data_IF_907531171800
#
_entry.id   IF_907531171800
#
_cell.length_a   1.000
_cell.length_b   1.000
_cell.length_c   1.000
_cell.angle_alpha   90.00
_cell.angle_beta   90.00
_cell.angle_gamma   90.00
#
_symmetry.space_group_name_H-M   'P 1'
#
loop_
_entity.id
_entity.type
_entity.pdbx_description
1 polymer ?
#
# COMPACT_ATOMS: atom_id res chain seq x y z
N UNK A 1 1.01 0.97 3.13
CA UNK A 1 1.29 -0.28 3.82
C UNK A 1 -0.62 -0.81 4.28
N UNK A 2 -0.71 -2.03 4.06
CA UNK A 2 -1.67 -1.76 4.31
C UNK A 2 -1.60 -2.46 6.02
N UNK A 3 -1.75 -2.71 7.76
CA UNK A 3 -2.10 -3.26 8.70
C UNK A 3 -2.31 -3.66 9.47
N UNK A 4 -3.67 -4.54 8.24
CA UNK A 4 -4.96 -4.60 9.66
C UNK A 4 -4.66 -6.02 10.08
N UNK A 5 -5.47 -6.43 10.35
CA UNK A 5 -5.22 -7.97 11.84
C UNK A 5 -5.45 -9.05 10.54
N UNK A 6 -5.60 -9.17 9.73
CA UNK A 6 -5.62 -10.49 8.20
C UNK A 6 -3.81 -10.77 8.06
N UNK A 7 -3.17 -9.66 8.80
CA UNK A 7 -1.69 -9.81 8.72
C UNK A 7 -1.05 -10.84 9.57
N UNK A 8 -2.16 -11.59 10.60
CA UNK A 8 -1.96 -12.82 11.49
C UNK A 8 -1.77 -13.95 10.63
N UNK A 9 -1.79 -14.26 9.57
CA UNK A 9 -1.79 -15.71 8.79
C UNK A 9 -0.10 -15.91 8.84
N UNK A 10 0.31 -16.71 9.47
CA UNK A 10 1.40 -17.78 9.31
C UNK A 10 1.34 -18.24 8.31
N UNK A 11 2.47 -18.16 7.47
CA UNK A 11 2.73 -19.25 6.15
C UNK A 11 4.06 -19.77 6.88
N UNK A 12 3.87 -20.84 7.38
CA UNK A 12 5.40 -21.19 8.66
C UNK A 12 5.32 -20.75 9.72
N UNK A 13 7.03 -20.30 10.31
CA UNK A 13 6.93 -20.11 10.73
C UNK A 13 7.58 -18.19 10.82
N UNK A 14 7.06 -18.12 9.61
CA UNK A 14 7.50 -16.46 9.47
C UNK A 14 5.76 -15.39 9.71
N UNK A 15 5.62 -14.28 9.74
CA UNK A 15 4.28 -13.90 9.31
C UNK A 15 4.55 -12.73 8.60
N UNK A 16 3.68 -12.53 7.69
CA UNK A 16 3.78 -11.67 6.28
C UNK A 16 4.10 -10.40 6.39
N UNK A 17 3.68 -9.75 7.41
CA UNK A 17 4.14 -8.20 7.93
C UNK A 17 5.48 -8.14 8.05
N UNK A 18 6.33 -9.28 8.33
CA UNK A 18 7.96 -8.86 8.65
C UNK A 18 8.31 -9.04 7.30
N UNK A 19 8.19 -9.74 6.17
CA UNK A 19 8.87 -9.70 4.64
C UNK A 19 7.85 -8.46 4.58
N UNK A 20 6.99 -7.95 4.36
CA UNK A 20 6.51 -6.77 4.23
C UNK A 20 7.12 -5.66 4.20
N UNK A 21 7.44 -5.79 5.73
CA UNK A 21 8.46 -4.44 6.58
C UNK A 21 9.71 -4.53 5.70
N UNK A 22 9.95 -5.60 5.41
CA UNK A 22 11.57 -5.43 4.77
C UNK A 22 12.13 -5.62 3.58
N UNK A 23 10.43 -5.76 2.70
CA UNK A 23 10.37 -5.32 1.22
C UNK A 23 10.10 -3.50 1.20
N UNK A 24 9.20 -3.11 2.08
CA UNK A 24 8.59 -1.82 2.15
C UNK A 24 10.16 -1.12 2.72
N UNK A 25 11.01 -1.37 3.49
CA UNK A 25 12.33 -0.79 4.03
C UNK A 25 13.37 -0.89 2.71
N UNK A 26 13.47 -2.03 2.12
CA UNK A 26 13.97 -2.32 0.75
C UNK A 26 13.99 -1.02 -0.31
N UNK A 27 12.83 -0.77 -0.66
CA UNK A 27 12.29 0.09 -1.27
C UNK A 27 12.40 1.11 -1.11
N UNK A 28 11.86 1.61 0.40
CA UNK A 28 11.82 2.75 0.93
C UNK A 28 13.65 3.50 0.48
N UNK A 29 14.71 2.83 1.01
CA UNK A 29 15.68 3.03 0.84
C UNK A 29 16.04 2.62 -0.78
N UNK A 30 16.14 2.32 -1.43
CA UNK A 30 16.32 2.38 -3.07
C UNK A 30 15.44 3.91 -3.84
N UNK A 31 14.41 4.17 -2.99
CA UNK A 31 14.21 5.29 -3.67
C UNK A 31 14.87 6.66 -3.26
N UNK A 32 14.97 6.63 -1.76
CA UNK A 32 15.92 7.78 -0.45
C UNK A 32 17.41 7.60 -1.63
N UNK A 33 17.75 6.63 -2.10
CA UNK A 33 19.26 6.34 -2.96
C UNK A 33 19.16 7.42 -4.27
N UNK A 34 17.86 7.05 -4.99
CA UNK A 34 17.18 7.57 -6.59
C UNK A 34 17.12 8.86 -5.95
N UNK A 35 17.15 9.46 -4.92
CA UNK A 35 16.58 11.04 -4.68
C UNK A 35 15.33 11.41 -5.04
N UNK A 36 14.48 10.38 -5.33
CA UNK A 36 12.97 10.29 -4.86
C UNK A 36 12.00 10.89 -4.20
N UNK A 37 11.30 11.55 -4.01
CA UNK A 37 10.64 12.51 -2.78
C UNK A 37 9.19 11.24 -2.56
N UNK A 38 9.46 10.66 -1.82
CA UNK A 38 8.36 9.95 -1.22
C UNK A 38 7.92 9.91 0.42
N UNK A 39 6.63 9.43 0.66
CA UNK A 39 6.19 9.33 2.02
C UNK A 39 6.00 8.02 2.47
N UNK A 40 5.88 7.51 3.47
CA UNK A 40 5.55 6.14 3.82
C UNK A 40 4.33 6.23 4.59
N UNK A 41 3.61 5.59 4.27
CA UNK A 41 2.18 5.44 5.51
C UNK A 41 1.38 4.36 5.75
N UNK A 42 0.54 4.51 6.76
CA UNK A 42 0.36 3.29 7.29
C UNK A 42 -1.21 3.38 7.41
N UNK A 43 -2.23 2.29 7.12
CA UNK A 43 -3.40 2.52 8.10
C UNK A 43 -4.03 1.39 8.15
N UNK A 44 -4.87 1.33 9.09
CA UNK A 44 -5.77 0.45 9.82
C UNK A 44 -7.41 1.51 9.98
N UNK A 45 -8.26 0.33 10.33
CA UNK A 45 -9.83 1.17 10.59
C UNK A 45 -10.26 0.09 11.72
N UNK A 46 -10.67 0.89 12.60
CA UNK A 46 -11.67 0.50 13.86
C UNK A 46 -12.84 0.65 13.62
N UNK A 47 -13.41 -0.30 13.39
CA UNK A 47 -15.02 -0.48 13.43
C UNK A 47 -15.21 0.58 11.93
N UNK A 48 -16.81 1.32 11.61
CA UNK A 48 -17.49 1.93 10.39
C UNK A 48 -17.13 3.79 10.88
N UNK A 49 -16.23 3.74 11.43
CA UNK A 49 -16.48 5.28 12.53
C UNK A 49 -14.90 5.76 11.99
N UNK A 50 -13.74 4.64 12.34
CA UNK A 50 -12.37 5.64 12.33
C UNK A 50 -11.42 5.26 11.44
N UNK A 51 -10.89 5.49 10.04
CA UNK A 51 -9.50 5.43 9.87
C UNK A 51 -8.41 6.21 10.09
N UNK A 52 -7.44 5.24 10.48
CA UNK A 52 -6.39 6.00 11.29
C UNK A 52 -4.90 5.56 9.83
N UNK A 53 -4.74 6.60 9.56
CA UNK A 53 -3.70 6.98 8.96
C UNK A 53 -2.36 7.25 9.77
N UNK A 54 -1.22 6.45 9.49
CA UNK A 54 0.03 7.15 10.79
C UNK A 54 1.03 7.38 9.59
N UNK A 55 1.87 8.21 9.74
CA UNK A 55 3.10 8.71 9.11
C UNK A 55 4.20 7.98 9.56
N UNK A 56 4.65 7.05 8.91
CA UNK A 56 5.83 5.89 8.96
C UNK A 56 6.99 6.78 8.77
N UNK A 57 6.89 7.82 7.62
CA UNK A 57 8.19 8.76 6.85
C UNK A 57 6.97 9.95 6.68
N UNK A 58 7.44 10.73 6.24
CA UNK A 58 6.84 12.35 6.14
C UNK A 58 7.87 12.40 4.34
N UNK A 59 7.44 13.15 3.86
CA UNK A 59 7.95 13.66 2.29
C UNK A 59 9.21 14.34 2.56
N UNK A 60 8.89 15.19 4.01
CA UNK A 60 10.21 16.21 3.95
C UNK A 60 11.59 15.16 5.04
N UNK A 61 11.31 14.05 5.51
CA UNK A 61 11.99 13.31 6.00
C UNK A 61 13.02 12.67 5.41
N UNK A 62 14.34 12.11 5.73
CA UNK A 62 15.35 11.47 5.32
C UNK A 62 15.01 10.28 5.75
N UNK A 63 15.49 9.41 5.14
CA UNK A 63 15.64 7.77 5.45
C UNK A 63 16.95 7.76 6.47
N UNK A 64 16.71 6.62 7.20
CA UNK A 64 17.73 6.56 8.64
C UNK A 64 17.40 6.07 9.61
N UNK A 65 17.91 5.40 10.32
CA UNK A 65 17.77 4.35 11.88
C UNK A 65 16.60 4.41 12.43
N UNK A 66 16.00 5.91 12.27
CA UNK A 66 14.83 6.46 13.71
C UNK A 66 13.32 6.11 12.29
N UNK A 67 13.41 5.93 11.01
CA UNK A 67 12.40 5.58 10.01
C UNK A 67 12.42 3.95 9.67
N UNK A 68 13.16 3.12 9.85
CA UNK A 68 13.58 1.92 9.93
C UNK A 68 13.46 1.28 11.09
N UNK A 69 13.52 2.02 12.46
CA UNK A 69 12.75 1.14 13.60
C UNK A 69 11.52 1.91 12.94
N UNK A 70 10.85 2.79 12.55
CA UNK A 70 9.39 3.06 12.75
C UNK A 70 8.73 1.80 11.56
N UNK A 71 9.26 1.71 10.73
CA UNK A 71 9.03 0.52 9.53
C UNK A 71 8.80 -1.30 10.77
N UNK A 72 9.96 -1.56 10.89
CA UNK A 72 10.48 -2.42 11.80
C UNK A 72 9.82 -2.97 13.02
N UNK A 73 8.87 -1.64 13.22
CA UNK A 73 7.93 -1.55 14.53
C UNK A 73 6.36 -1.71 14.35
N UNK A 74 6.37 -1.58 12.86
CA UNK A 74 4.73 -1.72 12.37
C UNK A 74 4.28 -3.56 12.98
N UNK A 75 3.01 -3.04 13.28
CA UNK A 75 2.50 -4.37 14.04
C UNK A 75 0.72 -4.48 13.22
N UNK A 76 0.34 -5.57 12.97
CA UNK A 76 -1.24 -5.69 12.47
C UNK A 76 -2.30 -4.70 13.50
N UNK A 77 -2.80 -4.29 13.04
CA UNK A 77 -4.41 -3.54 13.83
C UNK A 77 -5.71 -3.53 12.62
N UNK A 78 -6.86 -3.58 13.60
CA UNK A 78 -8.08 -3.90 12.72
C UNK A 78 -8.46 -3.65 11.76
N UNK A 79 -9.53 -3.64 10.88
CA UNK A 79 -9.97 -3.33 9.36
C UNK A 79 -9.41 -2.66 8.21
N UNK A 80 -9.97 -2.78 6.80
CA UNK A 80 -9.12 -2.16 5.88
C UNK A 80 -10.35 -1.41 5.14
N UNK A 81 -10.09 -0.26 5.37
CA UNK A 81 -11.05 0.77 4.55
C UNK A 81 -10.52 1.92 3.72
N UNK A 82 -9.81 1.00 2.19
CA UNK A 82 -8.74 1.31 1.46
C UNK A 82 -9.03 2.67 1.02
N UNK A 83 -10.23 2.95 0.96
CA UNK A 83 -10.83 4.47 -0.25
C UNK A 83 -10.93 5.19 0.56
N UNK A 84 -10.42 5.27 1.91
CA UNK A 84 -10.16 6.55 2.63
C UNK A 84 -8.85 6.64 2.72
N UNK A 85 -7.92 5.68 3.08
CA UNK A 85 -6.64 5.92 3.31
C UNK A 85 -5.92 6.30 1.27
N UNK A 86 -6.60 6.01 0.54
CA UNK A 86 -6.11 5.97 -0.96
C UNK A 86 -6.58 7.79 -1.10
N UNK A 87 -7.54 8.75 -0.57
CA UNK A 87 -7.89 9.46 -0.68
C UNK A 87 -7.05 10.69 0.26
N UNK A 88 -6.82 10.35 1.57
CA UNK A 88 -5.60 10.63 2.64
C UNK A 88 -4.46 10.83 2.04
N UNK A 89 -3.74 9.82 1.31
CA UNK A 89 -2.86 9.93 0.59
C UNK A 89 -2.77 10.64 -0.54
N UNK A 90 -3.06 10.63 -1.04
CA UNK A 90 -3.84 11.48 -2.29
C UNK A 90 -3.67 12.89 -2.16
N UNK A 91 -4.21 13.57 -0.95
CA UNK A 91 -4.38 14.64 -0.44
C UNK A 91 -3.01 15.21 -0.35
N UNK A 92 -2.24 14.39 0.49
CA UNK A 92 -1.21 14.93 0.73
C UNK A 92 0.26 14.85 -0.36
N UNK A 93 -0.33 13.94 -1.46
CA UNK A 93 0.56 14.15 -2.46
C UNK A 93 0.37 14.96 -3.77
N UNK A 94 -1.34 15.64 -3.12
CA UNK A 94 -1.09 16.65 -4.24
C UNK A 94 -0.87 17.92 -3.85
N UNK A 95 0.14 18.74 -2.55
CA UNK A 95 0.72 19.00 -2.27
C UNK A 95 1.95 19.07 -2.66
N UNK A 96 2.53 18.59 -3.08
CA UNK A 96 4.15 17.94 -3.71
C UNK A 96 3.83 18.64 -5.12
N UNK A 97 4.86 19.36 -5.61
CA UNK A 97 5.01 20.61 -6.75
C UNK A 97 5.67 19.38 -7.99
N UNK A 98 5.85 18.18 -7.69
CA UNK A 98 6.51 17.55 -8.55
C UNK A 98 5.48 16.70 -9.33
N UNK A 99 6.05 16.92 -10.80
CA UNK A 99 4.90 16.36 -11.74
C UNK A 99 4.47 14.80 -12.18
N UNK A 100 5.33 13.85 -12.10
CA UNK A 100 4.85 12.60 -11.56
C UNK A 100 4.54 12.47 -9.84
N UNK A 101 3.11 11.85 -10.20
CA UNK A 101 2.80 11.42 -8.62
C UNK A 101 2.30 10.23 -8.87
N UNK A 102 3.12 9.30 -7.99
CA UNK A 102 2.66 8.13 -7.88
C UNK A 102 2.06 7.47 -6.18
N UNK A 103 1.20 6.67 -6.56
CA UNK A 103 0.66 6.31 -5.21
C UNK A 103 0.51 4.33 -5.18
N UNK A 104 1.60 4.01 -4.56
CA UNK A 104 1.68 2.74 -4.37
C UNK A 104 0.96 2.41 -3.10
N UNK A 105 -0.12 1.00 -3.43
CA UNK A 105 -0.34 0.63 -2.15
C UNK A 105 -0.52 -0.90 -2.13
N UNK A 106 0.46 -1.12 -1.17
CA UNK A 106 0.70 -2.62 -0.49
C UNK A 106 -0.47 -2.83 0.42
N UNK A 107 -0.86 -4.68 0.28
CA UNK A 107 -1.85 -5.30 0.66
C UNK A 107 -2.07 -7.00 0.54
N UNK A 108 -2.18 -7.33 1.69
CA UNK A 108 -2.57 -8.93 1.49
C UNK A 108 -3.72 -9.33 1.01
N UNK A 109 -4.56 -8.30 0.68
CA UNK A 109 -5.30 -8.93 -0.51
C UNK A 109 -6.83 -9.91 0.26
N UNK A 110 -6.35 -10.17 1.60
CA UNK A 110 -7.31 -11.00 2.17
C UNK A 110 -8.47 -10.98 2.48
N UNK A 111 -9.42 -11.92 2.25
CA UNK A 111 -10.96 -11.24 1.77
C UNK A 111 -11.73 -10.87 3.22
N UNK A 112 -11.05 -11.45 4.16
CA UNK A 112 -11.73 -11.02 5.38
C UNK A 112 -11.86 -9.13 5.99
N UNK A 113 -10.94 -8.84 5.36
CA UNK A 113 -10.93 -6.99 5.40
C UNK A 113 -11.88 -6.65 4.88
N UNK A 114 -12.59 -7.12 3.89
CA UNK A 114 -13.39 -6.72 3.01
C UNK A 114 -14.60 -7.51 2.84
N UNK A 115 -15.07 -8.87 2.86
CA UNK A 115 -15.75 -9.93 2.65
C UNK A 115 -17.11 -9.64 3.78
N UNK A 116 -16.30 -9.60 5.29
CA UNK A 116 -16.73 -9.91 6.21
C UNK A 116 -18.23 -8.57 6.94
N UNK A 117 -17.79 -7.31 5.99
CA UNK A 117 -18.14 -6.24 6.36
C UNK A 117 -18.62 -5.00 5.88
N UNK A 118 -17.91 -4.88 4.32
CA UNK A 118 -18.07 -4.10 3.24
C UNK A 118 -18.87 -4.68 1.87
N UNK A 119 -18.44 -5.44 1.50
CA UNK A 119 -18.81 -6.36 0.68
C UNK A 119 -18.62 -5.48 -0.64
N UNK A 120 -20.03 -5.29 -1.47
CA UNK A 120 -19.67 -4.80 -2.77
C UNK A 120 -19.44 -3.40 -2.37
N UNK A 121 -19.97 -2.68 -1.15
CA UNK A 121 -19.95 -1.10 -1.06
C UNK A 121 -18.44 -0.44 -0.87
N UNK A 122 -17.26 -1.35 0.01
CA UNK A 122 -15.90 -1.12 -0.02
C UNK A 122 -15.36 -1.26 -1.32
N UNK A 123 -15.75 -2.11 -1.88
CA UNK A 123 -14.94 -2.10 -3.32
C UNK A 123 -15.44 -1.24 -3.93
N UNK A 124 -16.57 -0.62 -4.51
CA UNK A 124 -17.30 0.43 -5.01
C UNK A 124 -16.49 1.53 -4.41
N UNK A 125 -16.32 2.30 -3.40
CA UNK A 125 -15.87 3.10 -2.44
C UNK A 125 -14.49 3.16 -2.70
N UNK A 126 -13.06 1.88 -2.63
CA UNK A 126 -12.12 2.20 -3.34
C UNK A 126 -11.73 2.16 -4.84
N UNK A 127 -12.63 1.76 -5.32
CA UNK A 127 -12.79 1.85 -6.96
C UNK A 127 -12.81 3.37 -6.85
N UNK A 128 -13.97 4.33 -6.28
CA UNK A 128 -14.20 5.38 -6.54
C UNK A 128 -13.14 6.38 -5.79
N UNK A 129 -12.10 6.08 -5.18
CA UNK A 129 -11.44 6.75 -4.08
C UNK A 129 -10.38 6.82 -5.59
N UNK A 130 -9.68 5.47 -6.43
CA UNK A 130 -8.75 5.70 -7.11
C UNK A 130 -9.20 6.57 -8.44
N UNK A 131 -10.15 6.16 -8.86
CA UNK A 131 -10.81 7.44 -10.18
C UNK A 131 -10.64 8.88 -9.18
N UNK A 132 -10.76 9.16 -8.36
CA UNK A 132 -10.39 10.55 -7.96
C UNK A 132 -9.03 10.89 -7.68
N UNK A 133 -8.32 10.28 -7.38
CA UNK A 133 -6.76 10.61 -7.47
C UNK A 133 -6.21 9.87 -8.36
N UNK A 134 -6.68 9.58 -9.65
CA UNK A 134 -6.42 9.67 -10.91
C UNK A 134 -6.49 10.62 -11.65
N UNK A 135 -8.26 11.23 -11.47
CA UNK A 135 -8.57 12.37 -12.32
C UNK A 135 -7.46 13.69 -11.64
N UNK A 136 -7.11 13.85 -10.18
CA UNK A 136 -5.71 14.48 -10.02
C UNK A 136 -4.63 14.43 -10.40
N UNK A 137 -4.58 13.75 -11.51
CA UNK A 137 -3.26 13.20 -12.22
C UNK A 137 -1.97 12.30 -11.87
N UNK A 138 -2.82 11.74 -10.32
CA UNK A 138 -2.00 10.64 -9.77
C UNK A 138 -1.74 9.14 -10.73
N UNK A 139 -0.54 8.42 -11.06
CA UNK A 139 -0.46 7.55 -11.03
C UNK A 139 -1.38 6.73 -9.55
N UNK A 140 -1.98 5.53 -9.99
CA UNK A 140 -2.47 4.58 -8.75
C UNK A 140 -2.43 2.87 -9.00
N UNK A 141 -1.10 2.71 -8.14
CA UNK A 141 -0.84 1.01 -8.73
C UNK A 141 -1.44 0.09 -7.27
N UNK A 142 -1.82 -1.00 -6.92
CA UNK A 142 -2.13 -1.84 -6.05
C UNK A 142 -0.89 -2.93 -6.15
N UNK A 143 0.06 -2.98 -5.09
CA UNK A 143 0.57 -4.86 -5.08
C UNK A 143 -0.03 -5.46 -3.98
N UNK A 144 -0.19 -6.63 -4.67
CA UNK A 144 -1.32 -7.42 -3.90
C UNK A 144 -0.30 -8.73 -3.62
N UNK A 145 0.13 -9.32 -2.22
CA UNK A 145 0.33 -10.22 -1.39
C UNK A 145 -0.85 -11.75 -1.18
N UNK A 146 -1.02 -11.84 -2.72
CA UNK A 146 -2.54 -13.38 -2.57
C UNK A 146 -1.98 -14.43 -3.95
N UNK A 147 -1.92 -15.64 -2.91
CA UNK A 147 -1.87 -16.69 -4.12
C UNK A 147 -3.13 -17.12 -5.07
N UNK A 148 -4.18 -16.36 -4.68
CA UNK A 148 -5.21 -16.27 -5.65
C UNK A 148 -5.77 -14.78 -5.45
N UNK A 149 -5.25 -14.48 -6.89
CA UNK A 149 -5.53 -13.40 -7.56
C UNK A 149 -6.69 -12.32 -7.36
N UNK A 150 -6.80 -11.92 -6.82
CA UNK A 150 -9.14 -11.31 -6.20
C UNK A 150 -9.29 -10.88 -7.37
N UNK A 151 -10.54 -11.32 -8.02
CA UNK A 151 -11.44 -10.61 -9.38
C UNK A 151 -11.68 -9.15 -8.66
N UNK A 152 -11.61 -8.70 -7.74
CA UNK A 152 -12.13 -7.34 -7.26
C UNK A 152 -10.99 -6.73 -7.33
N UNK A 153 -9.51 -6.98 -7.50
CA UNK A 153 -8.32 -6.55 -7.40
C UNK A 153 -8.78 -4.94 -8.63
N UNK A 154 -8.88 -6.29 -9.74
CA UNK A 154 -9.02 -5.60 -11.29
C UNK A 154 -10.52 -4.64 -11.03
N UNK A 155 -11.24 -4.58 -10.04
CA UNK A 155 -12.28 -4.10 -10.41
C UNK A 155 -12.25 -2.29 -9.44
N UNK A 156 -10.98 -2.50 -8.27
CA UNK A 156 -10.62 -1.49 -7.73
C UNK A 156 -9.77 -0.51 -8.64
N UNK A 157 -8.74 -1.15 -9.31
CA UNK A 157 -7.65 -0.90 -9.78
C UNK A 157 -7.47 -0.33 -11.25
N UNK A 158 -8.76 -1.42 -11.68
CA UNK A 158 -8.64 -1.71 -13.77
C UNK A 158 -7.77 -2.23 -13.67
N UNK A 159 -7.66 -3.29 -15.26
CA UNK A 159 -6.82 -3.89 -15.52
C UNK A 159 -5.22 -3.00 -15.61
N UNK A 160 -4.64 -3.75 -15.70
CA UNK A 160 -2.71 -3.17 -15.56
C UNK A 160 -2.32 -1.95 -14.10
N UNK A 161 -3.65 -1.90 -13.40
CA UNK A 161 -3.75 -1.16 -12.43
C UNK A 161 -3.14 -1.92 -10.90
N UNK A 162 -2.92 -3.15 -11.26
CA UNK A 162 -2.05 -3.53 -9.85
C UNK A 162 -1.26 -5.10 -10.23
N UNK A 163 -0.33 -5.55 -9.29
CA UNK A 163 0.53 -6.33 -9.16
C UNK A 163 0.15 -7.51 -8.29
N UNK A 164 -0.13 -8.79 -8.53
CA UNK A 164 -0.35 -10.08 -7.41
C UNK A 164 1.32 -10.54 -7.73
N UNK A 165 1.32 -10.97 -6.09
CA UNK A 165 2.89 -11.30 -5.80
C UNK A 165 2.01 -13.18 -4.87
N UNK A 166 2.52 -13.57 -5.63
CA UNK A 166 1.95 -15.06 -5.12
C UNK A 166 2.38 -15.73 -3.81
N UNK A 167 3.92 -14.65 -3.52
CA UNK A 167 4.67 -15.30 -2.64
C UNK A 167 5.46 -14.55 -1.79
N UNK A 168 4.57 -13.82 -0.46
CA UNK A 168 5.80 -13.27 0.50
C UNK A 168 6.92 -12.80 0.09
N UNK A 169 7.30 -13.84 0.24
CA UNK A 169 9.12 -14.09 0.45
C UNK A 169 10.12 -13.43 -1.14
N UNK A 170 9.15 -13.45 -1.68
CA UNK A 170 9.01 -12.74 -3.21
C UNK A 170 9.08 -11.30 -3.24
N UNK A 171 8.12 -10.58 -2.59
CA UNK A 171 8.29 -9.51 -2.69
C UNK A 171 9.03 -8.35 -2.18
N UNK A 172 10.22 -8.89 -1.54
CA UNK A 172 11.37 -8.15 -1.71
C UNK A 172 11.94 -7.93 -2.69
N UNK A 173 12.02 -8.64 -3.34
CA UNK A 173 12.47 -8.65 -4.89
C UNK A 173 11.97 -8.05 -5.87
N UNK A 174 10.29 -8.34 -5.99
CA UNK A 174 9.27 -8.12 -6.84
C UNK A 174 9.06 -6.34 -6.47
N UNK A 175 9.23 -5.76 -5.62
CA UNK A 175 8.84 -4.82 -4.93
C UNK A 175 9.41 -3.70 -5.86
N UNK A 176 10.52 -3.53 -5.79
CA UNK A 176 11.89 -2.40 -6.62
C UNK A 176 11.43 -3.03 -8.10
N UNK A 177 11.40 -4.15 -8.49
CA UNK A 177 10.85 -4.13 -10.24
C UNK A 177 9.61 -3.87 -10.68
N UNK A 178 8.23 -3.99 -9.52
CA UNK A 178 7.21 -3.48 -10.05
C UNK A 178 7.39 -2.11 -9.83
N UNK A 179 7.97 -1.45 -8.80
CA UNK A 179 8.26 0.19 -8.76
C UNK A 179 8.53 0.61 -10.61
N UNK A 180 10.20 0.11 -10.71
CA UNK A 180 10.98 0.37 -12.03
C UNK A 180 10.02 0.44 -13.30
N UNK A 181 9.00 -0.82 -13.21
CA UNK A 181 7.87 -1.05 -14.14
C UNK A 181 6.63 0.19 -14.46
N UNK A 182 6.99 0.80 -13.41
CA UNK A 182 5.74 1.40 -13.36
C UNK A 182 6.19 3.09 -13.51
N UNK A 183 7.46 3.14 -13.49
CA UNK A 183 8.26 4.55 -13.42
C UNK A 183 9.00 4.91 -14.68
N UNK A 184 9.46 3.92 -15.41
CA UNK A 184 10.28 3.48 -16.30
C UNK A 184 9.63 3.39 -17.21
N UNK A 185 8.21 2.99 -17.84
CA UNK A 185 7.59 3.32 -19.00
C UNK A 185 6.67 3.99 -18.91
N UNK A 186 7.74 4.90 -19.66
CA UNK A 186 7.19 6.16 -20.11
C UNK A 186 8.15 7.17 -20.99
#
# INVERSE_FOLDING_TARGET
MDTSRSTESAIGDHMVIDVEKEALAALAWGLDACGDDFAVQTFSSLKRDRVYVLDVKGFDEKMGARIEARIAGLTPSFYTRLGAAIRHASAGLQDRATRRKLLLVITDGKPNDLDHYEGRHGIEDSRMAVREARRLGHAVHGVVVDKKGQAWFSRIFGEGGFSVVSDPDRLTAALPEIYRQITGGG
#
